data_IF_122708188134
#
_entry.id   IF_122708188134
#
_cell.length_a   1.000
_cell.length_b   1.000
_cell.length_c   1.000
_cell.angle_alpha   90.00
_cell.angle_beta   90.00
_cell.angle_gamma   90.00
#
_symmetry.space_group_name_H-M   'P 1'
#
loop_
_entity.id
_entity.type
_entity.pdbx_description
1 polymer ?
#
# COMPACT_ATOMS: atom_id res chain seq x y z
N UNK A 1 -27.49 10.66 -10.56
CA UNK A 1 -27.42 9.74 -9.65
C UNK A 1 -26.85 10.70 -8.87
N UNK A 2 -27.10 10.77 -7.37
CA UNK A 2 -26.85 11.66 -6.55
C UNK A 2 -25.77 11.79 -5.59
N UNK A 3 -24.95 13.04 -5.63
CA UNK A 3 -23.78 13.38 -4.90
C UNK A 3 -23.60 12.67 -3.44
N UNK A 4 -25.11 12.82 -2.41
CA UNK A 4 -24.77 12.36 -0.93
C UNK A 4 -24.51 10.89 -1.03
N UNK A 5 -25.12 9.74 -1.73
CA UNK A 5 -24.60 8.36 -1.44
C UNK A 5 -23.51 7.88 -1.82
N UNK A 6 -22.61 9.10 -2.69
CA UNK A 6 -21.30 8.61 -3.26
C UNK A 6 -20.35 9.28 -1.97
N UNK A 7 -20.73 10.36 -1.80
CA UNK A 7 -19.91 10.88 -0.59
C UNK A 7 -20.02 10.17 1.11
N UNK A 8 -21.06 9.63 0.78
CA UNK A 8 -21.50 8.51 2.41
C UNK A 8 -20.49 7.76 2.03
N UNK A 9 -19.78 6.98 1.01
CA UNK A 9 -19.39 5.73 0.38
C UNK A 9 -17.34 6.41 0.59
N UNK A 10 -17.26 7.38 0.22
CA UNK A 10 -15.58 8.12 -0.35
C UNK A 10 -15.38 8.95 1.14
N UNK A 11 -16.00 9.53 1.80
CA UNK A 11 -15.82 10.75 2.76
C UNK A 11 -15.06 9.35 3.90
N UNK A 12 -15.45 8.59 4.62
CA UNK A 12 -15.34 7.17 5.22
C UNK A 12 -13.66 6.73 4.92
N UNK A 13 -13.85 6.39 4.00
CA UNK A 13 -12.30 6.17 3.35
C UNK A 13 -11.24 7.04 3.05
N UNK A 14 -11.40 8.51 2.40
CA UNK A 14 -11.00 9.23 2.92
C UNK A 14 -10.36 9.81 3.68
N UNK A 15 -10.79 9.88 5.33
CA UNK A 15 -10.79 10.10 6.62
C UNK A 15 -9.29 9.06 7.05
N UNK A 16 -10.01 7.57 6.36
CA UNK A 16 -9.05 6.34 6.90
C UNK A 16 -7.74 6.92 6.27
N UNK A 17 -7.69 7.25 5.04
CA UNK A 17 -6.23 7.48 4.23
C UNK A 17 -5.61 8.72 4.88
N UNK A 18 -5.68 9.52 5.63
CA UNK A 18 -5.66 11.15 5.37
C UNK A 18 -5.25 10.30 7.49
N UNK A 19 -5.89 9.60 8.06
CA UNK A 19 -5.59 9.16 9.28
C UNK A 19 -4.21 8.27 9.48
N UNK A 20 -4.38 7.16 8.30
CA UNK A 20 -3.30 6.27 8.32
C UNK A 20 -1.41 7.14 7.85
N UNK A 21 -1.81 8.30 7.02
CA UNK A 21 -0.48 9.22 6.95
C UNK A 21 -0.33 9.94 7.97
N UNK A 22 -1.09 10.69 8.78
CA UNK A 22 -0.83 11.21 9.65
C UNK A 22 -0.34 10.36 11.00
N UNK A 23 -0.96 9.17 11.26
CA UNK A 23 -0.25 7.64 11.67
C UNK A 23 1.10 7.35 11.21
N UNK A 24 1.57 7.48 9.99
CA UNK A 24 2.83 7.47 9.38
C UNK A 24 3.72 8.38 9.90
N UNK A 25 3.72 9.37 9.77
CA UNK A 25 4.02 10.63 10.01
C UNK A 25 4.75 11.27 11.83
N UNK A 26 3.39 10.14 12.37
CA UNK A 26 3.70 10.22 13.95
C UNK A 26 5.03 9.52 14.50
N UNK A 27 4.20 7.88 13.77
CA UNK A 27 5.22 7.10 13.96
C UNK A 27 6.83 7.45 14.24
N UNK A 28 7.07 8.24 12.21
CA UNK A 28 8.22 8.20 11.97
C UNK A 28 8.90 9.27 13.38
N UNK A 29 8.18 10.43 13.56
CA UNK A 29 8.84 11.33 14.70
C UNK A 29 9.51 11.07 15.63
N UNK A 30 8.52 10.06 15.95
CA UNK A 30 8.38 9.24 17.51
C UNK A 30 9.87 8.51 17.28
N UNK A 31 10.16 7.53 16.19
CA UNK A 31 11.33 6.72 15.93
C UNK A 31 12.61 7.24 16.00
N UNK A 32 12.60 8.29 15.26
CA UNK A 32 13.24 10.03 15.58
C UNK A 32 14.27 10.30 16.73
N UNK A 33 12.68 10.37 17.60
CA UNK A 33 12.97 10.59 19.29
C UNK A 33 13.52 9.62 20.20
N UNK A 34 13.19 8.61 19.45
CA UNK A 34 13.07 7.14 20.57
C UNK A 34 14.79 6.68 20.66
N UNK A 35 15.10 6.77 19.34
CA UNK A 35 16.45 6.26 18.95
C UNK A 35 17.05 7.05 17.55
N UNK A 36 18.36 7.11 18.74
CA UNK A 36 19.32 8.46 17.97
C UNK A 36 20.16 7.77 16.88
N UNK A 37 20.22 6.43 16.40
CA UNK A 37 20.75 5.78 15.45
C UNK A 37 19.88 5.83 13.96
N UNK A 38 18.52 6.24 14.44
CA UNK A 38 17.58 6.47 13.43
C UNK A 38 17.34 8.07 12.95
N UNK A 39 17.56 8.67 13.99
CA UNK A 39 17.49 10.22 13.86
C UNK A 39 18.89 10.45 12.75
N UNK A 40 19.91 9.43 12.63
CA UNK A 40 21.11 10.01 11.92
C UNK A 40 20.62 9.47 10.44
N UNK A 41 19.53 8.82 10.02
CA UNK A 41 18.80 8.80 9.13
C UNK A 41 17.82 9.68 7.63
N UNK A 42 18.00 10.08 6.65
CA UNK A 42 17.21 10.54 6.07
C UNK A 42 15.98 10.08 7.01
N UNK A 43 14.80 11.41 6.72
CA UNK A 43 13.53 11.34 6.99
C UNK A 43 12.79 10.40 6.27
N UNK A 44 12.81 10.40 4.85
CA UNK A 44 12.16 9.44 3.80
C UNK A 44 12.34 7.76 4.45
N UNK A 45 13.89 7.74 4.13
CA UNK A 45 13.80 6.52 5.01
C UNK A 45 12.93 6.07 6.03
N UNK A 46 12.97 6.53 7.40
CA UNK A 46 12.28 6.93 8.22
C UNK A 46 10.71 6.52 8.09
N UNK A 47 10.27 7.42 7.29
CA UNK A 47 8.97 7.15 6.62
C UNK A 47 8.53 5.87 5.93
N UNK A 48 9.37 5.03 5.08
CA UNK A 48 9.15 4.00 4.41
C UNK A 48 10.05 2.80 5.68
N UNK A 49 10.31 3.30 6.78
CA UNK A 49 10.66 2.12 7.66
C UNK A 49 9.01 1.85 8.58
N UNK A 50 8.40 3.01 8.94
CA UNK A 50 7.27 3.15 9.22
C UNK A 50 6.18 3.04 8.34
N UNK A 51 6.31 3.09 7.31
CA UNK A 51 5.20 2.31 6.61
C UNK A 51 5.34 0.69 6.07
N UNK A 52 6.88 0.23 5.66
CA UNK A 52 6.60 -1.40 5.83
C UNK A 52 6.78 -1.87 6.76
N UNK A 53 6.43 -1.43 8.17
CA UNK A 53 6.74 -1.81 9.49
C UNK A 53 5.01 -2.15 9.22
N UNK A 54 4.23 -1.29 9.18
CA UNK A 54 2.80 -1.54 9.11
C UNK A 54 1.86 -2.22 8.11
N UNK A 55 2.93 -2.32 7.13
CA UNK A 55 2.78 -3.07 5.86
C UNK A 55 2.83 -4.41 6.02
N UNK A 56 3.60 -4.92 7.16
CA UNK A 56 4.40 -6.20 6.89
C UNK A 56 4.99 -6.51 6.17
N UNK A 57 5.93 -5.66 5.61
CA UNK A 57 7.03 -5.95 4.71
C UNK A 57 8.86 -5.81 5.34
N UNK A 58 8.80 -5.26 6.05
CA UNK A 58 9.84 -5.31 6.77
C UNK A 58 11.09 -5.85 6.07
N UNK A 59 11.69 -4.93 5.78
CA UNK A 59 13.15 -4.62 4.65
C UNK A 59 14.01 -5.39 5.64
N UNK A 60 14.22 -5.18 7.10
CA UNK A 60 15.19 -4.90 8.24
C UNK A 60 16.51 -4.99 7.95
N UNK A 61 16.68 -3.35 6.97
CA UNK A 61 17.98 -2.79 6.49
C UNK A 61 17.86 -1.66 7.67
N UNK A 62 16.55 -0.97 8.14
CA UNK A 62 16.37 0.07 9.24
C UNK A 62 15.60 -0.81 10.40
N UNK A 63 16.18 -0.43 12.03
CA UNK A 63 15.48 -1.15 12.90
C UNK A 63 15.62 -0.74 14.27
N UNK A 64 14.87 -0.83 14.99
CA UNK A 64 15.31 0.37 15.71
C UNK A 64 15.84 -0.93 16.94
N UNK A 65 17.29 -0.10 17.21
CA UNK A 65 18.12 -0.66 18.32
C UNK A 65 18.10 -0.28 19.42
N UNK A 66 17.23 0.52 19.92
CA UNK A 66 16.90 0.92 21.68
C UNK A 66 15.32 0.19 22.01
N UNK A 67 15.67 -0.39 23.03
CA UNK A 67 14.66 -1.38 23.61
C UNK A 67 13.23 -0.34 23.79
N UNK A 68 13.30 0.60 24.00
CA UNK A 68 11.87 1.70 24.00
C UNK A 68 11.33 1.91 22.80
N UNK A 69 12.48 2.12 21.70
CA UNK A 69 12.27 2.06 20.17
C UNK A 69 11.64 0.88 19.72
N UNK A 70 11.77 -0.22 20.01
CA UNK A 70 11.53 -2.12 19.69
C UNK A 70 10.25 -1.70 21.09
N UNK A 71 9.57 -1.20 22.00
CA UNK A 71 8.75 -1.40 22.72
C UNK A 71 7.48 -0.54 21.43
N UNK A 72 8.23 0.40 21.25
CA UNK A 72 6.92 1.33 20.96
C UNK A 72 6.61 0.71 19.36
N UNK A 73 7.63 0.52 18.59
CA UNK A 73 7.52 -0.84 17.24
C UNK A 73 6.02 -1.41 17.45
N UNK A 74 6.57 -2.69 18.73
CA UNK A 74 5.58 -3.50 18.75
C UNK A 74 4.13 -2.43 18.94
N UNK A 75 3.82 -1.74 20.22
CA UNK A 75 2.50 -1.42 19.71
C UNK A 75 2.10 -0.51 19.09
N UNK A 76 2.77 0.19 17.73
CA UNK A 76 3.04 0.92 16.49
C UNK A 76 2.15 -0.21 15.65
N UNK A 77 2.78 -1.29 15.48
CA UNK A 77 2.24 -2.51 14.89
C UNK A 77 1.31 -2.58 15.37
N UNK A 78 1.10 -2.99 16.22
CA UNK A 78 -1.01 -3.62 16.66
C UNK A 78 -1.98 -3.12 16.17
N UNK A 79 -1.29 -1.51 16.09
CA UNK A 79 -2.83 -0.57 15.90
C UNK A 79 -2.57 -0.27 14.79
N UNK A 80 -1.50 -0.05 13.46
CA UNK A 80 -0.77 0.01 12.51
C UNK A 80 -1.53 -0.49 10.97
N UNK A 81 -1.41 -1.82 11.63
CA UNK A 81 -1.35 -3.46 10.45
C UNK A 81 -3.46 -3.32 10.54
N UNK A 82 -4.11 -2.97 11.20
CA UNK A 82 -5.55 -3.27 10.90
C UNK A 82 -6.21 -1.87 10.09
N UNK A 83 -5.23 -0.56 10.28
CA UNK A 83 -5.82 0.03 9.93
C UNK A 83 -4.96 0.28 8.26
N UNK A 84 -3.87 -0.69 8.58
CA UNK A 84 -3.21 -1.37 6.73
C UNK A 84 -4.22 -1.71 5.49
N UNK A 85 -4.45 -3.20 6.54
CA UNK A 85 -5.17 -4.03 6.33
C UNK A 85 -6.87 -3.20 5.74
N UNK A 86 -7.19 -2.18 6.27
CA UNK A 86 -8.71 -1.93 5.99
C UNK A 86 -8.45 -0.82 4.99
N UNK A 87 -7.93 -0.34 5.01
CA UNK A 87 -7.23 1.01 3.98
C UNK A 87 -7.15 -0.12 2.47
N UNK A 88 -6.26 -1.44 2.59
CA UNK A 88 -6.39 -2.48 1.32
C UNK A 88 -7.35 -2.91 1.02
N UNK A 89 -8.38 -3.31 1.71
CA UNK A 89 -9.51 -4.05 1.53
C UNK A 89 -10.19 -3.18 0.57
N UNK A 90 -10.50 -1.98 1.22
CA UNK A 90 -11.14 -0.64 0.45
C UNK A 90 -11.13 -0.24 -0.70
N UNK A 91 -9.43 -0.30 -1.05
CA UNK A 91 -8.34 -0.02 -2.06
C UNK A 91 -9.24 -1.21 -3.50
N UNK A 92 -8.79 -2.45 -2.81
CA UNK A 92 -9.27 -3.63 -3.66
C UNK A 92 -10.95 -3.85 -4.08
N UNK A 93 -12.07 -3.33 -2.75
CA UNK A 93 -13.20 -3.18 -3.87
C UNK A 93 -13.30 -1.72 -5.15
N UNK A 94 -13.16 -0.88 -4.62
CA UNK A 94 -12.77 0.28 -5.70
C UNK A 94 -12.14 -0.25 -6.90
N UNK A 95 -10.78 -0.67 -6.60
CA UNK A 95 -9.99 -1.47 -8.01
C UNK A 95 -11.18 -2.84 -9.04
N UNK A 96 -11.83 -3.34 -7.99
CA UNK A 96 -12.97 -3.83 -8.92
C UNK A 96 -14.05 -3.37 -9.56
N UNK A 97 -14.38 -2.23 -9.08
CA UNK A 97 -15.28 -1.44 -9.27
C UNK A 97 -14.86 -0.50 -10.26
N UNK A 98 -14.03 0.24 -10.71
CA UNK A 98 -13.45 0.58 -11.54
C UNK A 98 -12.88 -0.04 -12.64
N UNK A 99 -12.45 -1.42 -12.37
CA UNK A 99 -12.50 -2.36 -13.89
C UNK A 99 -13.78 -2.72 -14.35
N UNK A 100 -14.61 -3.02 -13.46
CA UNK A 100 -16.19 -3.25 -14.49
C UNK A 100 -16.47 -2.02 -14.95
N UNK A 101 -16.86 -0.64 -14.57
CA UNK A 101 -17.07 0.73 -14.92
C UNK A 101 -16.20 0.92 -16.38
N UNK A 102 -14.75 0.23 -16.46
CA UNK A 102 -14.04 0.61 -17.56
C UNK A 102 -14.93 -0.61 -18.34
N UNK A 103 -14.83 -1.52 -18.12
CA UNK A 103 -14.78 -2.42 -19.31
C UNK A 103 -16.60 -2.03 -19.85
N UNK A 104 -17.20 -1.31 -19.28
CA UNK A 104 -18.59 -0.90 -19.62
C UNK A 104 -18.79 0.11 -20.56
N UNK A 105 -17.76 1.28 -20.55
CA UNK A 105 -17.32 2.39 -21.11
C UNK A 105 -16.41 1.97 -22.57
N UNK A 106 -15.78 0.76 -22.30
CA UNK A 106 -15.28 0.23 -23.45
C UNK A 106 -16.25 -0.53 -25.01
N UNK A 107 -17.37 -0.40 -24.34
CA UNK A 107 -18.49 -0.75 -25.32
C UNK A 107 -18.17 -2.54 -25.52
N UNK A 108 -17.90 -2.92 -24.32
CA UNK A 108 -18.32 -4.54 -24.37
C UNK A 108 -19.58 -5.12 -23.73
N UNK A 109 -20.87 -5.61 -24.62
CA UNK A 109 -21.86 -5.73 -24.23
C UNK A 109 -22.13 -6.86 -23.06
N UNK A 110 -22.29 -6.28 -22.34
CA UNK A 110 -22.15 -6.64 -20.74
C UNK A 110 -23.61 -7.55 -20.11
N UNK A 111 -23.81 -8.90 -20.33
CA UNK A 111 -24.84 -9.70 -19.95
C UNK A 111 -24.92 -9.50 -18.47
N UNK A 112 -25.53 -8.88 -17.82
CA UNK A 112 -26.10 -8.23 -16.44
C UNK A 112 -26.17 -9.69 -15.90
N UNK A 113 -24.93 -9.92 -15.26
CA UNK A 113 -25.46 -11.00 -14.48
C UNK A 113 -25.23 -10.84 -12.80
N UNK A 114 -26.17 -10.79 -12.48
CA UNK A 114 -26.62 -10.35 -10.58
C UNK A 114 -25.34 -10.11 -10.05
N UNK A 115 -25.07 -9.48 -9.26
CA UNK A 115 -23.90 -8.58 -8.84
C UNK A 115 -23.63 -9.53 -6.96
N UNK A 116 -23.82 -10.59 -7.08
CA UNK A 116 -23.49 -11.86 -6.05
C UNK A 116 -22.23 -12.18 -5.44
N UNK A 117 -21.44 -12.20 -6.87
CA UNK A 117 -19.62 -12.49 -6.58
C UNK A 117 -19.06 -11.81 -7.64
N UNK A 118 -19.25 -10.58 -7.62
CA UNK A 118 -18.04 -9.31 -8.64
C UNK A 118 -16.68 -9.97 -8.02
N UNK A 119 -16.03 -11.28 -8.78
CA UNK A 119 -14.59 -11.53 -8.49
C UNK A 119 -13.92 -11.42 -10.25
N UNK A 120 -13.16 -10.20 -9.43
CA UNK A 120 -12.47 -10.05 -11.28
C UNK A 120 -11.92 -11.59 -11.85
N UNK A 121 -12.09 -11.87 -12.85
CA UNK A 121 -11.47 -12.99 -13.90
C UNK A 121 -10.30 -12.95 -13.60
N UNK A 122 -9.85 -14.14 -13.19
CA UNK A 122 -8.23 -14.86 -12.84
C UNK A 122 -7.51 -14.33 -13.82
N UNK A 123 -8.13 -14.10 -15.16
CA UNK A 123 -6.75 -13.78 -16.45
C UNK A 123 -6.57 -12.12 -16.17
N UNK A 124 -7.60 -11.57 -15.83
CA UNK A 124 -7.16 -10.22 -15.39
C UNK A 124 -6.39 -9.77 -14.23
N UNK A 125 -6.44 -10.46 -13.14
CA UNK A 125 -5.79 -10.48 -12.14
C UNK A 125 -4.16 -11.14 -12.44
N UNK A 126 -4.25 -11.98 -13.23
CA UNK A 126 -2.82 -12.75 -13.38
C UNK A 126 -1.92 -11.27 -14.44
N UNK A 127 -2.64 -10.81 -15.33
CA UNK A 127 -2.63 -9.60 -16.35
C UNK A 127 -2.29 -8.41 -15.13
N UNK A 128 -2.81 -7.76 -14.41
CA UNK A 128 -2.71 -6.39 -13.46
C UNK A 128 -1.41 -7.13 -12.99
N UNK A 129 -0.98 -8.13 -12.62
CA UNK A 129 0.24 -8.82 -11.74
C UNK A 129 1.11 -8.27 -12.47
N UNK A 130 1.28 -8.75 -13.58
CA UNK A 130 2.30 -9.03 -14.57
C UNK A 130 2.59 -7.73 -14.81
N UNK A 131 1.56 -6.84 -15.16
CA UNK A 131 1.88 -5.47 -15.22
C UNK A 131 2.52 -4.43 -13.70
N UNK A 132 2.63 -4.85 -12.78
CA UNK A 132 2.81 -4.42 -11.71
C UNK A 132 4.46 -5.07 -11.66
N UNK A 133 4.87 -5.82 -11.92
CA UNK A 133 6.26 -6.77 -12.04
C UNK A 133 6.61 -6.09 -12.54
N UNK A 134 6.09 -5.78 -14.73
CA UNK A 134 7.04 -5.02 -15.07
C UNK A 134 7.41 -3.90 -15.28
N UNK A 135 6.59 -2.87 -14.96
CA UNK A 135 6.50 -1.85 -14.22
C UNK A 135 7.79 -1.32 -12.89
N UNK A 136 7.22 -2.54 -12.30
CA UNK A 136 8.91 -2.39 -10.94
C UNK A 136 9.87 -3.02 -11.42
N UNK A 137 10.20 -3.19 -12.55
CA UNK A 137 11.21 -3.77 -12.97
C UNK A 137 11.80 -3.03 -14.06
N UNK A 138 11.14 -2.13 -14.97
CA UNK A 138 11.42 -0.59 -15.03
C UNK A 138 12.21 0.38 -14.26
N UNK A 139 10.97 0.39 -13.35
CA UNK A 139 11.54 1.52 -12.36
C UNK A 139 12.74 1.31 -11.65
N UNK A 140 12.74 0.29 -11.42
CA UNK A 140 14.13 -0.29 -10.51
C UNK A 140 15.49 -0.84 -11.64
N UNK A 141 15.04 -0.83 -12.65
CA UNK A 141 16.33 -1.16 -13.63
C UNK A 141 17.73 -0.20 -13.56
N UNK A 142 18.82 -1.40 -12.97
CA UNK A 142 19.79 -0.67 -12.45
C UNK A 142 20.53 -0.05 -13.54
N UNK A 143 20.73 0.89 -13.86
CA UNK A 143 21.59 1.79 -14.69
C UNK A 143 22.40 1.98 -15.30
N UNK A 144 23.20 0.21 -15.07
CA UNK A 144 24.37 -0.03 -15.77
C UNK A 144 24.92 -1.37 -15.70
N UNK A 145 23.99 -2.50 -15.39
CA UNK A 145 24.90 -3.93 -15.91
C UNK A 145 23.45 -4.27 -16.28
N UNK A 146 23.38 -4.71 -17.55
CA UNK A 146 22.38 -5.30 -18.41
C UNK A 146 21.47 -6.58 -17.64
N UNK A 147 20.07 -7.10 -18.12
CA UNK A 147 19.14 -7.57 -16.84
C UNK A 147 19.70 -8.54 -16.61
N UNK A 148 19.76 -8.38 -15.11
CA UNK A 148 19.92 -9.24 -14.11
C UNK A 148 18.77 -9.71 -13.31
N UNK A 149 18.49 -10.86 -13.03
CA UNK A 149 17.43 -11.17 -12.02
C UNK A 149 17.42 -10.21 -10.92
N UNK A 150 18.24 -9.80 -10.58
CA UNK A 150 18.70 -8.94 -9.74
C UNK A 150 17.82 -7.71 -9.87
N UNK A 151 17.31 -7.46 -11.18
CA UNK A 151 16.48 -6.50 -11.29
C UNK A 151 14.82 -6.37 -10.52
N UNK A 152 14.60 -7.99 -10.69
CA UNK A 152 13.41 -8.27 -10.17
C UNK A 152 13.08 -8.18 -8.95
N UNK A 153 14.10 -8.57 -8.59
CA UNK A 153 14.41 -9.03 -6.54
C UNK A 153 14.97 -7.86 -5.94
N UNK A 154 14.27 -6.86 -4.97
CA UNK A 154 14.76 -5.81 -4.27
C UNK A 154 15.38 -6.42 -3.11
N UNK A 155 16.93 -5.41 -3.87
CA UNK A 155 18.12 -6.08 -3.01
C UNK A 155 18.53 -5.13 -1.57
#
# INVERSE_FOLDING_TARGET
MGLIPVLRVVVPQMLIIVLLIVYIFFGSVMFIILDEKLAEKNFTDIILFSFTTIATIGYGNITPSTPLAQLFCIVFSILGIPMTLLTLANLGKYLTKSYWMLLVCFGKEMRWRPCENAKMPLPTVLVLFLITFAFGSILFYQKGKGFSIDDIYFR
#
